data_IF_161599047327
#
_entry.id   IF_161599047327
#
_cell.length_a   1.000
_cell.length_b   1.000
_cell.length_c   1.000
_cell.angle_alpha   90.00
_cell.angle_beta   90.00
_cell.angle_gamma   90.00
#
_symmetry.space_group_name_H-M   'P 1'
#
loop_
_entity.id
_entity.type
_entity.pdbx_description
1 polymer ?
#
# COMPACT_ATOMS: atom_id res chain seq x y z
N UNK A 1 16.34 -8.97 5.39
CA UNK A 1 15.57 -9.21 6.52
C UNK A 1 15.52 -8.07 7.78
N UNK A 2 16.99 -8.35 8.32
CA UNK A 2 17.13 -6.87 9.30
C UNK A 2 17.31 -5.72 8.96
N UNK A 3 18.07 -5.38 7.96
CA UNK A 3 18.19 -4.37 7.09
C UNK A 3 17.05 -3.35 6.91
N UNK A 4 16.14 -4.04 6.54
CA UNK A 4 14.42 -3.83 6.24
C UNK A 4 14.09 -3.26 7.22
N UNK A 5 13.68 -4.40 8.14
CA UNK A 5 13.27 -3.88 9.76
C UNK A 5 14.45 -3.30 10.28
N UNK A 6 14.89 -2.52 10.17
CA UNK A 6 16.30 -1.91 10.83
C UNK A 6 15.84 -0.18 10.43
N UNK A 7 15.46 -0.31 8.53
CA UNK A 7 15.03 0.60 8.04
C UNK A 7 14.10 1.33 8.51
N UNK A 8 12.98 0.21 8.86
CA UNK A 8 11.31 1.06 9.39
C UNK A 8 11.54 0.95 10.70
N UNK A 9 12.22 0.73 11.52
CA UNK A 9 12.55 1.38 12.98
C UNK A 9 13.54 3.17 12.89
N UNK A 10 14.21 2.93 12.14
CA UNK A 10 14.86 4.26 11.76
C UNK A 10 13.75 5.01 11.08
N UNK A 11 13.44 5.17 10.66
CA UNK A 11 12.01 5.99 9.62
C UNK A 11 10.94 6.35 10.91
N UNK A 12 10.51 5.31 11.61
CA UNK A 12 9.83 6.10 13.00
C UNK A 12 11.13 7.10 14.06
N UNK A 13 11.78 6.67 14.06
CA UNK A 13 12.79 7.10 15.48
C UNK A 13 13.25 8.62 14.74
N UNK A 14 13.65 8.47 13.08
CA UNK A 14 12.89 9.74 12.75
C UNK A 14 11.49 10.85 12.52
N UNK A 15 10.73 10.41 12.17
CA UNK A 15 9.55 10.46 12.04
C UNK A 15 9.43 10.78 13.52
N UNK A 16 9.43 10.64 14.46
CA UNK A 16 9.27 10.85 15.96
C UNK A 16 10.10 12.63 16.65
N UNK A 17 11.43 12.61 15.90
CA UNK A 17 12.05 13.73 16.44
C UNK A 17 11.59 14.97 15.20
N UNK A 18 11.26 14.52 14.62
CA UNK A 18 11.09 15.37 13.44
C UNK A 18 9.53 16.38 13.46
N UNK A 19 8.51 15.52 14.56
CA UNK A 19 7.06 15.61 14.76
C UNK A 19 6.80 16.95 14.77
N UNK A 20 7.38 17.76 15.46
CA UNK A 20 7.58 19.25 15.78
C UNK A 20 7.95 20.20 15.22
N UNK A 21 8.07 19.76 13.89
CA UNK A 21 8.36 20.93 12.88
C UNK A 21 7.10 21.29 12.09
N UNK A 22 6.15 22.22 12.35
CA UNK A 22 4.86 23.00 11.50
C UNK A 22 4.92 22.70 9.99
N UNK A 23 6.34 22.72 9.16
CA UNK A 23 6.58 22.96 7.85
C UNK A 23 5.89 21.09 7.40
N UNK A 24 6.24 20.17 8.22
CA UNK A 24 5.82 19.02 7.75
C UNK A 24 4.15 18.68 8.56
N UNK A 25 3.45 19.80 8.73
CA UNK A 25 1.97 19.55 8.80
C UNK A 25 1.42 19.48 7.53
N UNK A 26 2.39 20.11 6.66
CA UNK A 26 1.53 20.41 5.11
C UNK A 26 1.80 19.09 3.92
N UNK A 27 1.96 17.89 4.83
CA UNK A 27 1.98 16.46 4.24
C UNK A 27 1.41 16.28 3.34
N UNK A 28 -0.17 16.27 3.61
CA UNK A 28 -0.81 16.15 2.66
C UNK A 28 -1.13 16.09 1.09
N UNK A 29 -0.17 17.78 0.62
CA UNK A 29 0.06 17.56 -0.85
C UNK A 29 1.53 16.95 -1.62
N UNK A 30 2.08 17.04 -0.52
CA UNK A 30 3.63 15.82 -0.75
C UNK A 30 3.33 14.65 -0.49
N UNK A 31 2.50 13.67 0.11
CA UNK A 31 1.95 12.70 -0.18
C UNK A 31 1.49 12.48 -1.14
N UNK A 32 0.35 12.99 -1.82
CA UNK A 32 -0.63 13.09 -2.76
C UNK A 32 0.77 12.82 -4.37
N UNK A 33 1.74 14.04 -4.20
CA UNK A 33 2.29 14.41 -5.32
C UNK A 33 3.59 13.04 -5.48
N UNK A 34 4.12 12.50 -4.01
CA UNK A 34 5.15 11.50 -4.20
C UNK A 34 4.42 10.31 -4.79
N UNK A 35 2.88 9.81 -4.19
CA UNK A 35 2.42 8.80 -4.79
C UNK A 35 1.90 8.73 -6.38
N UNK A 36 1.58 9.78 -6.83
CA UNK A 36 1.85 10.35 -8.01
C UNK A 36 2.61 10.05 -9.03
N UNK A 37 3.83 10.26 -8.35
CA UNK A 37 5.03 9.82 -8.81
C UNK A 37 5.55 8.42 -9.14
N UNK A 38 5.51 7.74 -8.01
CA UNK A 38 5.46 6.85 -7.61
C UNK A 38 4.81 5.43 -8.69
N UNK A 39 3.08 5.86 -8.89
CA UNK A 39 2.67 5.25 -9.81
C UNK A 39 2.83 5.40 -11.18
N UNK A 40 3.51 6.80 -11.52
CA UNK A 40 4.19 7.19 -13.05
C UNK A 40 5.34 6.39 -13.06
N UNK A 41 6.27 6.05 -12.35
CA UNK A 41 7.82 5.56 -12.14
C UNK A 41 6.86 3.91 -12.46
N UNK A 42 5.99 3.57 -12.16
CA UNK A 42 5.73 2.26 -11.88
C UNK A 42 4.81 2.11 -13.06
N UNK A 43 4.29 2.84 -13.98
CA UNK A 43 3.71 3.14 -14.93
C UNK A 43 4.65 2.37 -16.53
N UNK A 44 5.77 3.13 -16.24
CA UNK A 44 6.44 3.41 -17.54
C UNK A 44 7.52 2.35 -16.95
N UNK A 45 8.10 1.86 -16.11
CA UNK A 45 8.42 0.45 -15.86
C UNK A 45 8.13 -0.69 -15.91
N UNK A 46 6.56 -0.96 -15.86
CA UNK A 46 5.68 -1.32 -16.89
C UNK A 46 5.77 -1.54 -17.94
N UNK A 47 5.51 -0.55 -18.69
CA UNK A 47 5.41 -0.53 -20.00
C UNK A 47 6.52 -0.40 -20.88
N UNK A 48 7.84 -0.39 -20.49
CA UNK A 48 9.00 -0.19 -21.07
C UNK A 48 9.95 -1.77 -20.78
N UNK A 49 9.31 -2.68 -20.11
CA UNK A 49 9.46 -3.78 -19.69
C UNK A 49 8.76 -4.77 -21.24
N UNK A 50 8.87 -5.12 -22.00
CA UNK A 50 8.83 -6.01 -22.80
C UNK A 50 8.33 -7.43 -23.05
N UNK A 51 8.96 -7.89 -22.00
CA UNK A 51 8.65 -9.37 -21.61
C UNK A 51 7.01 -9.20 -20.84
N UNK A 52 6.52 -8.33 -20.18
CA UNK A 52 5.69 -7.74 -19.20
C UNK A 52 4.47 -7.27 -20.70
N UNK A 53 4.75 -6.34 -21.39
CA UNK A 53 3.97 -6.22 -22.55
C UNK A 53 3.76 -6.71 -23.46
N UNK A 54 4.32 -7.32 -23.59
CA UNK A 54 4.29 -9.14 -24.96
C UNK A 54 3.19 -10.19 -24.37
N UNK A 55 3.29 -10.38 -22.97
CA UNK A 55 2.42 -11.03 -21.94
C UNK A 55 1.53 -10.05 -21.54
N UNK A 56 0.94 -9.14 -21.30
CA UNK A 56 -0.03 -8.82 -20.69
C UNK A 56 -1.46 -9.31 -20.96
N UNK A 57 -1.89 -10.00 -21.35
CA UNK A 57 -3.27 -10.86 -21.26
C UNK A 57 -3.03 -11.94 -20.12
N UNK A 58 -1.56 -12.48 -19.95
CA UNK A 58 -1.66 -13.45 -19.54
C UNK A 58 -1.28 -12.93 -17.75
N UNK A 59 -0.21 -12.26 -17.56
CA UNK A 59 0.11 -11.58 -16.53
C UNK A 59 -1.05 -10.64 -16.06
N UNK A 60 -1.73 -10.18 -17.01
CA UNK A 60 -3.05 -8.77 -16.47
C UNK A 60 -4.18 -9.72 -15.85
N UNK A 61 -4.37 -11.38 -16.48
CA UNK A 61 -5.05 -11.74 -15.88
C UNK A 61 -5.07 -12.20 -14.55
N UNK A 62 -4.01 -13.10 -14.47
CA UNK A 62 -3.34 -13.08 -13.28
C UNK A 62 -3.53 -12.44 -12.05
N UNK A 63 -3.16 -10.81 -12.03
CA UNK A 63 -3.05 -10.04 -11.54
C UNK A 63 -4.79 -9.43 -11.56
N UNK A 64 -5.32 -9.56 -12.53
CA UNK A 64 -6.83 -9.13 -12.39
C UNK A 64 -7.53 -10.53 -11.20
N UNK A 65 -7.43 -11.30 -10.84
CA UNK A 65 -7.75 -12.62 -10.42
C UNK A 65 -7.18 -12.21 -9.00
N UNK A 66 -6.13 -12.50 -8.41
CA UNK A 66 -5.36 -11.97 -7.39
C UNK A 66 -5.81 -10.54 -7.03
N UNK A 67 -6.03 -9.64 -7.58
CA UNK A 67 -6.42 -8.30 -6.93
C UNK A 67 -7.67 -8.32 -6.19
N UNK A 68 -8.88 -8.97 -7.58
CA UNK A 68 -10.41 -9.26 -7.12
C UNK A 68 -10.43 -9.96 -5.47
N UNK A 69 -9.91 -11.41 -5.84
CA UNK A 69 -9.74 -12.18 -4.48
C UNK A 69 -9.02 -12.14 -3.25
N UNK A 70 -8.20 -11.15 -3.58
CA UNK A 70 -7.58 -10.10 -2.56
C UNK A 70 -8.65 -9.14 -1.62
N UNK A 71 -9.17 -8.66 -2.51
CA UNK A 71 -9.87 -7.31 -1.93
C UNK A 71 -11.21 -7.89 -1.43
N UNK A 72 -12.06 -9.31 -1.49
CA UNK A 72 -13.22 -9.84 -1.64
C UNK A 72 -12.45 -10.78 -0.19
N UNK A 73 -11.45 -11.74 0.23
CA UNK A 73 -10.95 -12.27 1.17
C UNK A 73 -10.56 -10.92 2.25
N UNK A 74 -10.01 -10.07 1.87
CA UNK A 74 -9.60 -8.67 3.16
C UNK A 74 -11.43 -8.37 3.64
N UNK A 75 -12.43 -8.03 2.29
CA UNK A 75 -13.74 -7.66 3.04
C UNK A 75 -14.48 -8.63 3.97
N UNK A 76 -14.17 -9.83 3.49
CA UNK A 76 -14.98 -11.29 4.42
C UNK A 76 -13.64 -10.99 5.28
N UNK A 77 -12.60 -10.70 5.72
CA UNK A 77 -11.81 -11.08 6.90
C UNK A 77 -12.29 -9.62 7.72
N UNK A 78 -12.60 -8.70 7.61
CA UNK A 78 -13.11 -7.35 7.98
C UNK A 78 -14.45 -7.52 8.35
N UNK A 79 -15.04 -8.29 7.66
CA UNK A 79 -16.36 -8.71 8.02
C UNK A 79 -16.67 -9.43 9.31
N UNK A 80 -16.14 -10.50 9.38
CA UNK A 80 -15.56 -11.53 10.30
C UNK A 80 -15.26 -10.88 11.65
N UNK A 81 -14.19 -10.03 11.58
CA UNK A 81 -13.55 -9.35 12.78
C UNK A 81 -14.73 -8.58 13.34
N UNK A 82 -15.74 -7.80 12.67
CA UNK A 82 -16.58 -6.93 13.24
C UNK A 82 -17.50 -7.68 13.56
N UNK A 83 -17.90 -8.94 12.76
CA UNK A 83 -18.79 -9.82 13.43
C UNK A 83 -18.57 -10.82 14.95
N UNK A 84 -17.06 -11.12 14.87
CA UNK A 84 -16.84 -11.84 16.22
C UNK A 84 -16.40 -10.39 17.02
N UNK A 85 -15.91 -9.70 17.13
CA UNK A 85 -15.53 -8.91 18.11
C UNK A 85 -16.42 -7.85 18.31
N UNK A 86 -16.94 -6.66 17.74
CA UNK A 86 -18.21 -6.19 17.74
C UNK A 86 -19.78 -6.30 18.01
N UNK A 87 -20.04 -7.72 17.51
CA UNK A 87 -21.22 -7.82 17.73
C UNK A 87 -21.69 -8.26 19.40
N UNK A 88 -20.58 -8.84 19.82
CA UNK A 88 -20.38 -9.35 21.38
C UNK A 88 -20.34 -8.19 22.43
N UNK A 89 -20.28 -6.87 22.06
CA UNK A 89 -20.57 -5.58 22.89
C UNK A 89 -21.56 -4.78 22.79
N UNK A 90 -22.46 -5.51 22.80
CA UNK A 90 -24.08 -5.35 23.01
C UNK A 90 -24.44 -5.41 23.99
N UNK A 91 -24.05 -5.12 25.34
CA UNK A 91 -24.31 -4.83 26.92
C UNK A 91 -23.94 -3.35 27.20
#
# INVERSE_FOLDING_TARGET
MFSIISTMFLGIGIGYVLRNWSILQKTEKTISLTIFLLLFILGVSIGSNSLIVNNLGKFGWQAIVLAVSGVLGSLIAARLVLQLFFRKGGE
#
